data_IF_924204154964
#
_entry.id   IF_924204154964
#
_cell.length_a   1.000
_cell.length_b   1.000
_cell.length_c   1.000
_cell.angle_alpha   90.00
_cell.angle_beta   90.00
_cell.angle_gamma   90.00
#
_symmetry.space_group_name_H-M   'P 1'
#
loop_
_entity.id
_entity.type
_entity.pdbx_description
1 polymer ?
#
# COMPACT_ATOMS: atom_id res chain seq x y z
N UNK A 1 -16.92 -58.82 -5.91
CA UNK A 1 -17.58 -57.27 -6.65
C UNK A 1 -17.72 -56.30 -5.60
N UNK A 2 -16.29 -55.38 -6.06
CA UNK A 2 -16.04 -54.36 -5.43
C UNK A 2 -16.76 -52.94 -5.66
N UNK A 3 -17.41 -52.04 -5.63
CA UNK A 3 -17.85 -51.29 -5.67
C UNK A 3 -16.28 -49.96 -5.89
N UNK A 4 -16.54 -49.62 -6.99
CA UNK A 4 -15.09 -48.33 -7.71
C UNK A 4 -15.76 -46.90 -6.91
N UNK A 5 -15.17 -46.41 -5.94
CA UNK A 5 -15.61 -45.40 -5.92
C UNK A 5 -14.93 -44.36 -6.85
N UNK A 6 -15.47 -43.44 -7.53
CA UNK A 6 -15.01 -42.74 -8.54
C UNK A 6 -14.72 -41.19 -7.25
N UNK A 7 -13.55 -41.23 -6.88
CA UNK A 7 -13.34 -39.78 -6.37
C UNK A 7 -13.28 -38.28 -7.03
N UNK A 8 -13.94 -38.09 -6.97
CA UNK A 8 -14.50 -36.58 -7.74
C UNK A 8 -13.69 -35.52 -6.94
N UNK A 9 -12.02 -35.54 -7.59
CA UNK A 9 -11.24 -34.46 -7.45
C UNK A 9 -11.58 -33.03 -7.76
N UNK A 10 -11.95 -31.90 -6.70
CA UNK A 10 -12.33 -30.81 -7.60
C UNK A 10 -10.98 -30.50 -7.70
N UNK A 11 -10.56 -30.01 -8.59
CA UNK A 11 -9.15 -28.80 -8.92
C UNK A 11 -10.04 -27.56 -8.44
N UNK A 12 -9.32 -27.36 -7.18
CA UNK A 12 -9.85 -25.97 -6.83
C UNK A 12 -8.43 -25.43 -7.63
N UNK A 13 -8.48 -24.76 -8.68
CA UNK A 13 -8.09 -23.56 -9.26
C UNK A 13 -7.62 -22.19 -8.53
N UNK A 14 -6.56 -22.20 -8.10
CA UNK A 14 -6.20 -21.03 -7.23
C UNK A 14 -6.34 -19.67 -8.10
N UNK A 15 -7.16 -18.83 -8.71
CA UNK A 15 -7.15 -17.87 -9.30
C UNK A 15 -5.86 -16.64 -9.05
N UNK A 16 -5.31 -16.79 -10.10
CA UNK A 16 -3.93 -15.98 -10.29
C UNK A 16 -4.78 -14.63 -10.11
N UNK A 17 -5.01 -13.66 -9.35
CA UNK A 17 -5.02 -12.61 -9.48
C UNK A 17 -4.33 -11.84 -9.98
N UNK A 18 -4.40 -11.41 -11.68
CA UNK A 18 -3.61 -10.65 -12.05
C UNK A 18 -3.60 -9.39 -11.10
N UNK A 19 -2.50 -8.49 -10.87
CA UNK A 19 -2.79 -7.57 -10.11
C UNK A 19 -2.31 -6.35 -11.67
N UNK A 20 -3.99 -5.28 -11.82
CA UNK A 20 -3.77 -4.34 -12.83
C UNK A 20 -2.02 -3.83 -12.50
N UNK A 21 -1.14 -3.45 -13.74
CA UNK A 21 0.23 -2.82 -13.72
C UNK A 21 -0.31 -1.44 -13.21
N UNK A 22 -1.42 -0.69 -13.21
CA UNK A 22 -1.37 0.97 -13.37
C UNK A 22 -1.51 1.31 -11.72
N UNK A 23 -1.21 0.89 -10.88
CA UNK A 23 -1.38 1.52 -9.57
C UNK A 23 -3.24 1.63 -8.90
N UNK A 24 -3.31 1.95 -7.96
CA UNK A 24 -4.25 2.24 -7.68
C UNK A 24 -5.31 3.30 -8.08
N UNK A 25 -6.30 3.60 -8.51
CA UNK A 25 -7.13 4.90 -8.63
C UNK A 25 -7.21 5.87 -7.50
N UNK A 26 -7.58 6.84 -8.06
CA UNK A 26 -7.43 8.16 -6.69
C UNK A 26 -8.47 7.78 -5.88
N UNK A 27 -9.45 7.57 -5.97
CA UNK A 27 -10.94 6.70 -5.13
C UNK A 27 -10.69 5.98 -4.44
N UNK A 28 -9.68 5.23 -4.22
CA UNK A 28 -9.00 4.51 -3.35
C UNK A 28 -8.46 5.74 -1.98
N UNK A 29 -8.16 6.46 -2.00
CA UNK A 29 -7.26 7.67 -0.93
C UNK A 29 -8.40 7.79 -0.03
N UNK A 30 -9.64 7.32 -0.15
CA UNK A 30 -11.02 7.77 0.46
C UNK A 30 -11.25 6.50 1.61
N UNK A 31 -10.74 5.51 1.41
CA UNK A 31 -11.13 4.10 2.13
C UNK A 31 -9.90 3.23 2.45
N UNK A 32 -8.79 3.75 1.60
CA UNK A 32 -7.70 2.40 1.41
C UNK A 32 -7.95 1.10 0.84
N UNK A 33 -9.59 0.85 0.60
CA UNK A 33 -9.41 -0.59 0.55
C UNK A 33 -9.45 -1.16 -0.89
N UNK A 34 -8.39 -1.85 -0.75
CA UNK A 34 -8.35 -2.78 -2.57
C UNK A 34 -9.32 -3.30 -3.09
N UNK A 35 -10.29 -2.35 -4.09
CA UNK A 35 -11.18 -3.14 -4.42
C UNK A 35 -10.65 -4.05 -6.03
N UNK A 36 -10.42 -5.04 -5.46
CA UNK A 36 -10.44 -6.20 -6.33
C UNK A 36 -11.83 -7.29 -6.43
N UNK A 37 -11.60 -7.80 -7.50
CA UNK A 37 -13.18 -8.86 -7.71
C UNK A 37 -12.52 -9.88 -7.10
N UNK A 38 -13.04 -10.53 -6.33
CA UNK A 38 -12.51 -12.19 -5.60
C UNK A 38 -11.53 -12.30 -4.78
N UNK A 39 -11.20 -11.12 -4.64
CA UNK A 39 -9.91 -11.21 -3.47
C UNK A 39 -10.82 -10.32 -1.96
N UNK A 40 -10.34 -11.18 -0.44
CA UNK A 40 -10.70 -11.22 0.95
C UNK A 40 -9.54 -10.38 1.30
N UNK A 41 -10.32 -8.94 2.39
CA UNK A 41 -8.97 -9.02 3.22
C UNK A 41 -8.25 -10.23 3.63
N UNK A 42 -6.85 -10.02 3.86
CA UNK A 42 -6.14 -11.18 5.02
C UNK A 42 -6.68 -11.11 6.09
N UNK A 43 -6.57 -12.63 6.99
CA UNK A 43 -7.17 -12.19 8.26
C UNK A 43 -6.17 -12.48 9.23
N UNK A 44 -4.89 -12.30 8.62
CA UNK A 44 -3.76 -12.60 9.40
C UNK A 44 -3.14 -11.34 9.55
N UNK A 45 -2.41 -11.02 10.36
CA UNK A 45 -1.58 -9.67 10.62
C UNK A 45 -0.97 -9.74 9.12
N UNK A 46 -0.22 -8.20 8.75
CA UNK A 46 0.09 -7.91 8.07
C UNK A 46 1.37 -8.21 8.17
N UNK A 47 2.34 -8.96 7.12
CA UNK A 47 3.58 -9.50 7.07
C UNK A 47 4.36 -7.98 6.85
N UNK A 48 4.27 -7.00 6.75
CA UNK A 48 5.30 -5.87 6.35
C UNK A 48 4.90 -4.96 7.66
N UNK A 49 5.72 -3.93 8.24
CA UNK A 49 5.80 -2.98 9.10
C UNK A 49 6.24 -1.35 8.54
N UNK A 50 5.70 -0.60 8.83
CA UNK A 50 6.11 0.74 8.54
C UNK A 50 7.03 1.28 9.53
N UNK A 51 8.14 2.12 9.52
CA UNK A 51 8.82 2.56 10.64
C UNK A 51 9.32 4.45 9.65
N UNK A 52 9.17 4.91 10.79
CA UNK A 52 10.06 6.33 10.47
C UNK A 52 11.49 6.39 11.30
N UNK A 53 11.82 6.98 10.55
CA UNK A 53 13.15 7.83 10.97
C UNK A 53 13.26 8.79 12.73
N UNK A 54 12.06 8.98 12.29
CA UNK A 54 11.57 9.65 14.26
C UNK A 54 9.88 9.62 13.94
N UNK A 55 9.93 9.78 15.63
CA UNK A 55 8.46 9.94 15.64
C UNK A 55 8.21 11.23 16.27
N UNK A 56 8.52 12.31 16.11
CA UNK A 56 8.42 13.42 15.86
C UNK A 56 8.78 14.22 14.28
N UNK A 57 8.35 15.55 13.77
CA UNK A 57 8.77 15.67 12.77
C UNK A 57 8.73 17.55 12.90
N UNK A 58 9.45 17.99 11.97
CA UNK A 58 9.80 19.58 11.85
C UNK A 58 9.04 19.92 10.55
N UNK A 59 8.21 20.89 10.66
CA UNK A 59 7.87 21.73 9.59
C UNK A 59 9.02 21.74 8.42
N UNK A 60 8.91 21.55 6.53
CA UNK A 60 10.07 21.22 5.64
C UNK A 60 11.38 20.04 5.98
N UNK A 61 11.25 18.97 7.47
CA UNK A 61 12.41 18.58 7.50
C UNK A 61 11.75 16.95 6.86
N UNK A 62 11.82 16.54 6.02
CA UNK A 62 11.87 15.19 5.78
C UNK A 62 12.34 14.12 6.39
N UNK A 63 10.52 13.12 6.75
CA UNK A 63 10.36 11.91 7.28
C UNK A 63 11.44 10.88 6.24
N UNK A 64 12.22 10.07 6.76
CA UNK A 64 12.34 8.61 6.31
C UNK A 64 11.48 7.48 6.40
N UNK A 65 10.46 6.92 5.41
CA UNK A 65 9.55 6.12 5.79
C UNK A 65 10.11 4.85 5.09
N UNK A 66 10.15 3.88 5.97
CA UNK A 66 10.23 2.54 5.38
C UNK A 66 9.43 1.56 5.43
N UNK A 67 9.16 0.83 4.66
CA UNK A 67 8.34 -0.72 4.57
C UNK A 67 8.82 -1.63 4.35
N UNK A 68 9.04 -2.94 5.57
CA UNK A 68 9.76 -3.77 6.18
C UNK A 68 8.78 -4.72 5.91
N UNK A 69 9.39 -6.16 5.71
CA UNK A 69 8.69 -7.42 5.53
C UNK A 69 8.98 -8.32 4.59
N UNK A 70 7.58 -8.84 4.17
CA UNK A 70 8.05 -9.61 2.91
C UNK A 70 7.94 -9.00 2.29
N UNK A 71 8.71 -9.61 0.43
CA UNK A 71 8.51 -8.67 -0.94
C UNK A 71 6.47 -8.32 -1.58
N UNK A 72 6.38 -7.27 -1.85
CA UNK A 72 5.58 -7.49 -2.52
C UNK A 72 5.16 -6.57 -3.86
N UNK A 73 4.44 -6.74 -4.69
CA UNK A 73 3.75 -5.76 -6.21
C UNK A 73 3.03 -4.78 -5.55
N UNK A 74 2.29 -4.56 -5.05
CA UNK A 74 1.30 -3.55 -5.14
C UNK A 74 1.50 -2.75 -3.31
N UNK A 75 0.89 -1.67 -3.72
CA UNK A 75 1.38 -0.66 -2.44
C UNK A 75 0.20 0.54 -2.77
N UNK A 76 -0.33 0.97 -1.65
CA UNK A 76 -0.84 2.37 -1.46
C UNK A 76 0.12 2.66 0.14
N UNK A 77 0.87 3.98 0.02
CA UNK A 77 1.09 4.45 0.92
C UNK A 77 0.43 5.63 1.33
N UNK A 78 -0.15 6.17 2.16
CA UNK A 78 -0.82 7.70 2.50
C UNK A 78 0.02 7.79 3.84
N UNK A 79 0.07 9.15 4.07
CA UNK A 79 -0.01 10.04 5.34
C UNK A 79 -1.46 10.60 5.49
N UNK A 80 -2.17 10.14 6.59
CA UNK A 80 -3.09 11.22 7.33
C UNK A 80 -3.18 11.76 8.68
N UNK A 81 -4.52 12.29 8.64
CA UNK A 81 -4.26 12.59 9.95
C UNK A 81 -5.89 12.38 10.68
N UNK A 82 -6.14 12.24 11.72
CA UNK A 82 -7.29 11.79 12.62
C UNK A 82 -7.72 10.88 11.72
N UNK A 83 -9.40 10.69 11.59
CA UNK A 83 -10.47 9.67 10.95
C UNK A 83 -10.22 9.67 9.67
N UNK A 84 -10.17 11.34 8.78
CA UNK A 84 -10.16 11.26 7.45
C UNK A 84 -9.00 11.04 7.00
N UNK A 85 -9.08 10.03 5.71
CA UNK A 85 -8.21 9.52 5.03
C UNK A 85 -7.35 10.84 3.90
N UNK A 86 -7.57 12.01 4.73
CA UNK A 86 -6.89 12.98 3.74
C UNK A 86 -5.77 13.21 3.45
N UNK A 87 -4.77 12.80 2.40
CA UNK A 87 -4.10 12.80 2.24
C UNK A 87 -3.16 14.35 2.36
N UNK A 88 -1.87 14.14 3.60
CA UNK A 88 -1.60 15.12 4.21
C UNK A 88 0.27 14.99 4.18
N UNK A 89 0.87 16.51 3.37
CA UNK A 89 2.35 16.58 3.52
C UNK A 89 2.22 16.44 2.12
N UNK A 90 3.31 15.97 1.63
CA UNK A 90 3.79 15.53 0.34
C UNK A 90 5.06 14.41 0.40
N UNK A 91 4.83 13.36 -0.63
CA UNK A 91 5.54 12.09 -0.52
C UNK A 91 6.69 12.85 -1.88
N UNK A 92 8.13 12.95 -1.53
CA UNK A 92 9.42 13.03 -2.44
C UNK A 92 9.10 11.74 -3.42
N UNK A 93 10.44 12.27 -4.28
CA UNK A 93 10.74 11.48 -5.42
C UNK A 93 10.31 9.83 -5.34
N UNK A 94 9.49 9.12 -5.87
CA UNK A 94 9.17 7.63 -5.17
C UNK A 94 10.80 6.58 -6.17
N UNK A 95 10.76 6.09 -5.18
CA UNK A 95 11.78 4.87 -5.64
C UNK A 95 11.02 3.89 -6.93
N UNK A 96 11.89 3.07 -7.23
CA UNK A 96 11.61 2.54 -8.64
C UNK A 96 10.85 1.44 -7.89
N UNK A 97 9.40 1.37 -9.46
CA UNK A 97 8.45 0.85 -9.57
C UNK A 97 7.49 1.04 -8.57
N UNK A 98 7.34 2.58 -8.26
CA UNK A 98 6.46 3.12 -7.56
C UNK A 98 5.93 4.52 -8.21
N UNK A 99 5.35 5.31 -7.74
CA UNK A 99 4.90 6.54 -8.22
C UNK A 99 4.13 7.28 -7.66
N UNK A 100 3.82 8.49 -7.67
CA UNK A 100 2.99 9.38 -6.78
C UNK A 100 1.18 9.28 -7.59
N UNK A 101 0.37 9.37 -6.45
CA UNK A 101 -1.15 9.29 -6.64
C UNK A 101 -1.59 10.77 -6.37
N UNK A 102 -2.34 10.79 -6.43
CA UNK A 102 -3.24 12.24 -6.20
C UNK A 102 -4.56 12.10 -5.85
N UNK A 103 -4.12 12.11 -4.60
CA UNK A 103 -5.46 12.39 -3.33
C UNK A 103 -5.77 13.11 -2.62
N UNK A 104 -7.23 13.60 -2.42
CA UNK A 104 -7.40 14.88 -2.06
C UNK A 104 -7.07 16.27 -2.23
N UNK A 105 -6.68 16.29 -4.11
CA UNK A 105 -5.96 17.35 -4.61
C UNK A 105 -4.67 17.41 -4.64
N UNK A 106 -4.18 16.79 -3.36
CA UNK A 106 -2.60 16.48 -3.23
C UNK A 106 -1.67 15.93 -5.05
N UNK A 107 -1.35 16.37 -5.60
CA UNK A 107 -0.37 15.58 -6.73
C UNK A 107 0.53 14.47 -6.08
N UNK A 108 0.66 14.93 -4.97
CA UNK A 108 2.23 14.22 -4.13
C UNK A 108 1.21 13.27 -2.62
N UNK A 109 -0.08 12.91 -2.83
CA UNK A 109 -0.47 12.99 -1.38
C UNK A 109 -0.41 11.57 -1.22
N UNK A 110 0.19 10.49 -2.13
CA UNK A 110 0.35 8.63 -1.96
C UNK A 110 1.40 8.48 -2.49
N UNK A 111 1.56 7.32 -2.49
CA UNK A 111 2.75 6.52 -3.10
C UNK A 111 1.70 5.00 -3.71
N UNK A 112 1.69 4.28 -5.16
CA UNK A 112 1.57 3.44 -5.46
C UNK A 112 1.92 2.91 -5.99
N UNK A 113 2.36 1.40 -6.97
CA UNK A 113 3.12 1.07 -7.94
C UNK A 113 2.47 1.05 -8.81
N UNK A 114 3.90 1.84 -9.80
CA UNK A 114 4.00 2.14 -11.36
C UNK A 114 3.88 0.57 -12.12
N UNK A 115 3.85 -0.38 -11.65
CA UNK A 115 4.16 -2.03 -12.36
C UNK A 115 3.48 -2.66 -11.33
N UNK A 116 4.19 -3.65 -12.28
CA UNK A 116 3.89 -5.41 -10.93
C UNK A 116 5.36 -5.89 -10.45
N UNK A 117 6.20 -5.20 -11.47
CA UNK A 117 7.44 -6.03 -10.37
C UNK A 117 7.66 -5.87 -8.61
N UNK A 118 8.39 -6.50 -8.18
CA UNK A 118 8.58 -6.72 -6.41
C UNK A 118 9.23 -5.97 -6.24
N UNK A 119 8.88 -5.50 -4.98
CA UNK A 119 9.50 -4.60 -4.11
C UNK A 119 10.41 -5.12 -3.30
N UNK A 120 11.41 -4.96 -3.20
CA UNK A 120 12.40 -5.67 -1.89
C UNK A 120 11.77 -5.43 -0.36
N UNK A 121 12.40 -6.13 0.25
CA UNK A 121 12.09 -6.77 1.84
C UNK A 121 11.97 -5.41 2.37
N UNK A 122 12.64 -4.05 1.97
CA UNK A 122 13.02 -3.01 2.40
C UNK A 122 13.44 -1.88 1.82
N UNK A 123 11.81 -1.22 1.04
CA UNK A 123 11.87 -0.07 0.32
C UNK A 123 11.31 1.20 1.39
N UNK A 124 12.26 2.01 0.71
CA UNK A 124 12.76 3.46 1.45
C UNK A 124 11.83 4.79 0.54
N UNK A 125 11.41 5.35 1.20
CA UNK A 125 10.16 6.56 0.70
C UNK A 125 10.16 7.82 1.88
N UNK A 126 10.33 8.87 1.28
CA UNK A 126 10.93 10.31 1.94
C UNK A 126 9.37 11.26 2.07
N UNK A 127 9.02 11.68 3.47
CA UNK A 127 7.88 12.23 3.22
C UNK A 127 8.12 13.72 3.76
N UNK A 128 7.39 14.38 3.22
CA UNK A 128 7.82 16.07 3.57
C UNK A 128 6.17 16.25 4.60
N UNK A 129 6.66 17.06 5.28
CA UNK A 129 5.66 17.03 6.56
C UNK A 129 4.99 18.55 6.03
N UNK A 130 4.11 18.57 6.53
CA UNK A 130 2.95 20.03 6.43
C UNK A 130 3.26 20.83 7.74
N UNK A 131 2.99 22.30 7.23
CA UNK A 131 3.70 23.08 8.60
C UNK A 131 2.70 23.19 9.64
N UNK A 132 1.47 21.75 9.57
CA UNK A 132 0.72 21.45 10.74
C UNK A 132 1.41 20.57 12.14
N UNK A 133 1.24 20.81 12.74
CA UNK A 133 2.21 20.18 14.02
C UNK A 133 1.00 18.66 14.60
N UNK A 134 0.21 18.60 13.95
CA UNK A 134 -1.08 17.64 14.24
C UNK A 134 -0.09 15.87 13.75
N UNK A 135 -0.90 14.72 14.71
CA UNK A 135 -0.32 13.84 14.62
C UNK A 135 -0.71 12.75 13.29
N UNK A 136 0.08 12.78 12.67
CA UNK A 136 0.58 11.61 11.32
C UNK A 136 0.62 10.33 11.46
N UNK A 137 -0.12 9.82 10.57
CA UNK A 137 -0.37 8.52 10.97
C UNK A 137 0.23 7.54 9.33
N UNK A 138 0.73 6.83 8.85
CA UNK A 138 1.18 6.41 7.93
C UNK A 138 0.44 5.41 7.45
N UNK A 139 0.16 4.92 6.54
CA UNK A 139 -0.81 3.76 6.12
C UNK A 139 -0.57 3.16 5.06
#
# INVERSE_FOLDING_TARGET
MGPLLLSAFLLQVPSLGFGYPTGAPSSTCEDMIPRHSGVQPQPSPAPYAIQTSSRTFQPQQPVTVTITGAEYSGVLLQAYMGSSFNALGSWQSPPANTKFLKCSGNQRGAITQSNTNVKGNSTVYSWMPPSETSSIYFV
#
